data_IF_675313627808
#
_entry.id   IF_675313627808
#
_cell.length_a   1.000
_cell.length_b   1.000
_cell.length_c   1.000
_cell.angle_alpha   90.00
_cell.angle_beta   90.00
_cell.angle_gamma   90.00
#
_symmetry.space_group_name_H-M   'P 1'
#
loop_
_entity.id
_entity.type
_entity.pdbx_description
1 polymer ?
#
# COMPACT_ATOMS: atom_id res chain seq x y z
N UNK A 1 -40.23 -1.85 -31.17
CA UNK A 1 -40.55 -1.37 -29.70
C UNK A 1 -39.56 -2.57 -29.01
N UNK A 2 -38.57 -3.27 -29.05
CA UNK A 2 -37.19 -3.85 -28.23
C UNK A 2 -37.45 -3.29 -27.15
N UNK A 3 -37.58 -4.74 -26.09
CA UNK A 3 -37.36 -4.59 -24.36
C UNK A 3 -35.93 -4.46 -24.20
N UNK A 4 -35.90 -3.88 -22.88
CA UNK A 4 -35.11 -4.16 -21.73
C UNK A 4 -33.95 -5.60 -21.83
N UNK A 5 -32.81 -4.70 -21.72
CA UNK A 5 -31.80 -5.55 -20.84
C UNK A 5 -31.07 -4.93 -19.80
N UNK A 6 -31.05 -4.16 -18.77
CA UNK A 6 -30.88 -3.68 -17.84
C UNK A 6 -29.51 -4.64 -16.83
N UNK A 7 -28.69 -5.11 -17.87
CA UNK A 7 -27.40 -5.41 -16.98
C UNK A 7 -27.15 -4.84 -16.03
N UNK A 8 -27.52 -4.80 -14.51
CA UNK A 8 -27.13 -5.00 -13.46
C UNK A 8 -25.83 -5.70 -13.09
N UNK A 9 -24.86 -5.21 -13.70
CA UNK A 9 -23.29 -6.00 -13.25
C UNK A 9 -23.33 -5.93 -11.41
N UNK A 10 -23.57 -6.94 -10.83
CA UNK A 10 -23.35 -6.77 -9.00
C UNK A 10 -21.95 -6.54 -9.10
N UNK A 11 -21.65 -5.32 -8.45
CA UNK A 11 -20.87 -5.17 -7.94
C UNK A 11 -20.47 -5.77 -6.43
N UNK A 12 -19.65 -7.20 -6.80
CA UNK A 12 -19.36 -7.84 -5.73
C UNK A 12 -18.69 -6.95 -4.46
N UNK A 13 -19.07 -5.84 -3.87
CA UNK A 13 -18.79 -5.15 -2.74
C UNK A 13 -18.52 -5.96 -1.73
N UNK A 14 -17.52 -7.22 -1.71
CA UNK A 14 -16.98 -7.80 -0.70
C UNK A 14 -16.18 -6.34 0.40
N UNK A 15 -17.55 -6.57 1.45
CA UNK A 15 -16.92 -5.56 2.56
C UNK A 15 -15.66 -5.67 2.85
N UNK A 16 -14.17 -5.06 3.16
CA UNK A 16 -13.19 -5.02 3.48
C UNK A 16 -12.91 -6.02 4.79
N UNK A 17 -12.64 -7.15 4.77
CA UNK A 17 -12.06 -7.50 6.24
C UNK A 17 -10.82 -7.10 6.32
N UNK A 18 -11.08 -6.51 7.49
CA UNK A 18 -10.10 -5.14 7.98
C UNK A 18 -8.99 -6.60 8.09
N UNK A 19 -7.98 -6.49 7.23
CA UNK A 19 -6.36 -6.95 7.51
C UNK A 19 -5.47 -6.27 8.47
N UNK A 20 -5.44 -6.99 9.65
CA UNK A 20 -4.48 -6.31 10.30
C UNK A 20 -3.55 -6.29 9.80
N UNK A 21 -2.80 -4.95 9.43
CA UNK A 21 -1.17 -4.98 8.67
C UNK A 21 -0.25 -4.54 10.23
N UNK A 22 0.59 -5.09 10.35
CA UNK A 22 1.78 -4.42 10.85
C UNK A 22 2.52 -3.80 10.14
N UNK A 23 2.94 -2.83 9.77
CA UNK A 23 4.08 -2.08 9.47
C UNK A 23 5.70 -2.12 10.37
N UNK A 24 6.72 -2.15 9.98
CA UNK A 24 8.03 -1.75 10.78
C UNK A 24 7.94 -0.29 10.32
N UNK A 25 9.33 0.21 11.25
CA UNK A 25 9.45 1.81 10.62
C UNK A 25 10.02 1.68 9.41
N UNK A 26 10.79 1.26 8.90
CA UNK A 26 11.38 1.11 7.63
C UNK A 26 10.57 1.13 6.63
N UNK A 27 9.75 0.06 6.41
CA UNK A 27 7.87 0.15 5.81
C UNK A 27 7.15 1.30 5.70
N UNK A 28 7.28 1.71 7.06
CA UNK A 28 6.21 3.21 6.70
C UNK A 28 7.36 3.99 6.11
N UNK A 29 8.08 3.70 6.02
CA UNK A 29 9.17 5.16 5.37
C UNK A 29 8.75 4.98 4.17
N UNK A 30 9.18 3.67 3.45
CA UNK A 30 8.64 3.50 2.02
C UNK A 30 7.66 3.78 2.07
N UNK A 31 6.72 3.17 2.34
CA UNK A 31 5.02 4.05 1.72
C UNK A 31 4.70 5.41 1.66
N UNK A 32 5.34 5.85 2.69
CA UNK A 32 5.37 7.65 3.08
C UNK A 32 5.99 8.09 1.79
N UNK A 33 7.53 7.67 1.18
CA UNK A 33 8.13 7.81 0.81
C UNK A 33 7.43 7.43 -1.00
N UNK A 34 6.84 6.42 -1.64
CA UNK A 34 6.09 6.38 -2.45
C UNK A 34 4.88 7.18 -2.86
N UNK A 35 4.37 6.77 -1.88
CA UNK A 35 2.55 7.76 -1.59
C UNK A 35 1.75 6.38 -1.84
N UNK A 36 0.33 6.97 -1.39
CA UNK A 36 -0.77 5.54 -1.62
C UNK A 36 -1.47 5.77 -2.26
N UNK A 37 -1.10 6.85 -3.87
CA UNK A 37 -1.81 6.92 -4.81
C UNK A 37 -1.89 5.87 -5.92
N UNK A 38 -1.47 4.73 -5.50
CA UNK A 38 -0.62 3.75 -6.66
C UNK A 38 0.04 4.73 -7.86
N UNK A 39 0.47 5.99 -7.81
CA UNK A 39 1.19 6.21 -9.27
C UNK A 39 2.57 5.40 -9.26
N UNK A 40 3.14 5.31 -10.14
CA UNK A 40 4.50 5.17 -10.46
C UNK A 40 5.61 5.32 -10.02
N UNK A 41 6.57 4.98 -9.70
CA UNK A 41 7.71 5.58 -8.72
C UNK A 41 8.85 4.72 -8.82
N UNK A 42 9.62 5.47 -9.53
CA UNK A 42 11.33 5.33 -10.00
C UNK A 42 12.11 4.92 -8.57
N UNK A 43 12.69 3.59 -8.60
CA UNK A 43 13.66 3.24 -7.65
C UNK A 43 14.54 4.22 -7.39
N UNK A 44 15.28 4.49 -8.46
CA UNK A 44 16.12 5.87 -8.16
C UNK A 44 15.71 7.26 -7.67
N UNK A 45 14.67 7.47 -7.95
CA UNK A 45 14.40 8.26 -7.12
C UNK A 45 13.41 7.93 -5.47
N UNK A 46 12.97 6.91 -5.66
CA UNK A 46 12.80 6.01 -4.63
C UNK A 46 13.91 6.54 -3.36
N UNK A 47 15.24 5.77 -3.71
CA UNK A 47 16.27 5.94 -2.64
C UNK A 47 16.84 7.68 -2.59
N UNK A 48 16.64 8.18 -3.27
CA UNK A 48 16.66 9.70 -2.98
C UNK A 48 16.48 10.04 -1.87
N UNK A 49 14.50 9.69 -2.02
CA UNK A 49 13.92 10.11 -0.94
C UNK A 49 14.12 9.74 0.62
N UNK A 50 14.27 8.58 0.60
CA UNK A 50 14.88 7.79 1.75
C UNK A 50 15.95 8.36 2.01
N UNK A 51 16.77 8.57 1.64
CA UNK A 51 17.87 9.16 2.36
C UNK A 51 19.20 8.10 2.93
N UNK A 52 20.02 8.41 4.05
CA UNK A 52 20.27 7.15 4.56
C UNK A 52 19.84 6.19 5.25
N UNK A 53 19.32 5.18 4.52
CA UNK A 53 19.32 3.87 5.32
C UNK A 53 20.20 3.18 4.77
N UNK A 54 20.79 2.04 5.43
CA UNK A 54 21.86 1.25 5.31
C UNK A 54 21.00 -0.26 4.24
N UNK A 55 21.94 -0.17 3.18
CA UNK A 55 21.63 -0.81 1.69
C UNK A 55 21.09 -2.50 1.98
N UNK A 56 21.06 -2.88 3.00
CA UNK A 56 21.05 -4.13 3.22
C UNK A 56 19.29 -4.00 3.97
N UNK A 57 19.09 -3.39 5.06
CA UNK A 57 18.06 -2.89 5.14
C UNK A 57 17.12 -2.55 4.52
N UNK A 58 17.68 -2.02 3.31
CA UNK A 58 16.71 -0.84 2.12
C UNK A 58 16.04 -2.17 1.37
N UNK A 59 17.23 -3.04 1.11
CA UNK A 59 16.41 -4.00 0.18
C UNK A 59 15.46 -5.13 1.11
N UNK A 60 15.87 -5.45 2.49
CA UNK A 60 15.10 -6.14 2.87
C UNK A 60 13.45 -5.49 3.69
N UNK A 61 13.15 -4.36 3.86
CA UNK A 61 12.28 -3.92 4.23
C UNK A 61 11.05 -3.57 2.60
N UNK A 62 11.93 -3.79 1.51
CA UNK A 62 11.43 -4.16 0.27
C UNK A 62 10.76 -4.40 -0.09
N UNK A 63 11.76 -5.67 -0.02
CA UNK A 63 11.34 -6.96 -0.16
C UNK A 63 10.17 -7.27 0.63
N UNK A 64 10.58 -7.24 1.99
CA UNK A 64 9.23 -7.99 3.03
C UNK A 64 7.81 -6.87 2.41
N UNK A 65 7.82 -5.67 1.90
CA UNK A 65 6.81 -4.77 1.27
C UNK A 65 6.19 -5.55 -0.19
N UNK A 66 7.21 -5.95 -0.76
CA UNK A 66 6.78 -6.94 -2.12
C UNK A 66 6.45 -8.17 -2.18
N UNK A 67 6.77 -8.72 -1.01
CA UNK A 67 6.73 -10.08 -0.54
C UNK A 67 5.10 -10.22 0.16
N UNK A 68 4.94 -9.46 0.55
CA UNK A 68 3.05 -9.27 1.06
C UNK A 68 2.12 -8.95 0.05
N UNK A 69 2.82 -7.99 -0.84
CA UNK A 69 2.16 -7.77 -1.99
C UNK A 69 1.53 -6.48 -2.03
N UNK A 70 2.00 -5.44 -0.58
CA UNK A 70 1.86 -4.00 -0.45
C UNK A 70 2.04 -2.85 -1.65
N UNK A 71 3.12 -3.34 -2.19
CA UNK A 71 4.34 -2.51 -3.26
C UNK A 71 4.44 -3.80 -4.56
N UNK A 72 3.91 -3.58 -5.97
CA UNK A 72 4.48 -4.05 -6.89
C UNK A 72 5.63 -3.63 -7.51
N UNK A 73 6.22 -4.12 -7.86
CA UNK A 73 7.20 -3.96 -9.02
C UNK A 73 7.23 -4.37 -10.35
N UNK A 74 7.79 -3.82 -11.11
CA UNK A 74 8.40 -4.60 -12.73
C UNK A 74 8.77 -5.01 -12.78
N UNK A 75 9.99 -5.57 -11.62
CA UNK A 75 11.24 -6.52 -11.97
C UNK A 75 10.58 -7.81 -10.86
N UNK A 76 11.23 -8.94 -11.61
CA UNK A 76 11.05 -10.34 -10.70
C UNK A 76 11.77 -11.00 -9.83
N UNK A 77 12.76 -9.42 -9.48
CA UNK A 77 13.93 -10.26 -8.57
C UNK A 77 14.48 -9.05 -8.56
N UNK A 78 15.13 -8.76 -7.12
CA UNK A 78 15.66 -7.56 -6.11
C UNK A 78 16.44 -7.71 -5.52
N UNK A 79 18.27 -8.24 -6.24
CA UNK A 79 19.26 -8.49 -5.29
C UNK A 79 20.18 -7.43 -4.83
N UNK A 80 20.09 -6.45 -5.80
CA UNK A 80 21.24 -5.30 -5.46
C UNK A 80 20.74 -4.04 -5.46
N UNK A 81 20.97 -3.04 -4.47
CA UNK A 81 20.54 -1.61 -4.75
C UNK A 81 20.57 -1.23 -6.50
N UNK A 82 21.22 -1.57 -7.33
CA UNK A 82 21.44 -1.34 -8.49
C UNK A 82 20.12 -1.80 -9.48
N UNK A 83 19.67 -3.26 -9.35
CA UNK A 83 18.42 -3.53 -9.44
C UNK A 83 17.13 -2.50 -9.17
N UNK A 84 17.35 -2.55 -7.88
CA UNK A 84 16.09 -1.22 -6.90
C UNK A 84 16.51 0.21 -7.98
N UNK A 85 17.26 0.58 -8.22
CA UNK A 85 17.42 1.76 -9.08
C UNK A 85 16.74 2.26 -10.59
N UNK A 86 16.78 0.73 -11.43
CA UNK A 86 16.69 0.25 -12.34
C UNK A 86 15.25 -0.26 -12.28
N UNK A 87 14.06 -0.78 -11.37
CA UNK A 87 13.13 -0.28 -11.08
C UNK A 87 11.93 0.67 -11.22
N UNK A 88 10.59 -0.32 -10.76
CA UNK A 88 9.40 0.51 -11.15
C UNK A 88 8.96 0.34 -9.99
N UNK A 89 8.31 0.78 -8.76
CA UNK A 89 7.51 0.54 -7.76
C UNK A 89 6.06 1.09 -7.93
N UNK A 90 5.20 0.47 -7.27
CA UNK A 90 3.71 1.23 -6.98
C UNK A 90 3.19 0.60 -5.91
N UNK A 91 2.34 1.18 -5.32
CA UNK A 91 1.39 0.71 -4.17
C UNK A 91 0.47 -0.23 -4.63
N UNK A 92 -0.14 -1.65 -4.19
CA UNK A 92 -1.31 -2.07 -4.47
C UNK A 92 -2.24 -1.95 -4.12
N UNK A 93 -3.47 -0.65 -5.30
CA UNK A 93 -4.26 -0.66 -5.08
C UNK A 93 -5.48 -1.11 -3.88
N UNK A 94 -5.54 -2.61 -3.97
CA UNK A 94 -6.25 -3.67 -3.15
C UNK A 94 -5.73 -3.32 -1.58
N UNK A 95 -4.31 -3.00 -1.27
CA UNK A 95 -4.46 -2.57 0.19
C UNK A 95 -4.58 -0.61 0.32
N UNK A 96 -4.60 -0.17 -0.46
CA UNK A 96 -4.03 1.20 -0.60
C UNK A 96 -5.06 1.88 0.99
N UNK A 97 -6.37 1.47 1.08
CA UNK A 97 -7.26 1.59 2.22
C UNK A 97 -6.62 1.52 3.04
N UNK A 98 -6.53 -0.14 3.29
CA UNK A 98 -5.94 -0.74 4.89
C UNK A 98 -4.25 -0.10 5.26
N UNK A 99 -3.34 0.00 4.44
CA UNK A 99 -2.15 0.89 4.40
C UNK A 99 -2.11 2.51 5.31
N UNK A 100 -3.46 3.30 4.49
CA UNK A 100 -3.59 4.45 4.99
C UNK A 100 -3.98 4.36 6.55
N UNK A 101 -4.73 3.61 6.73
CA UNK A 101 -5.38 3.39 8.05
C UNK A 101 -4.54 3.08 8.78
N UNK A 102 -3.14 2.32 8.34
CA UNK A 102 -2.15 1.67 9.30
C UNK A 102 -0.92 3.05 9.76
N UNK A 103 -1.00 3.75 8.34
CA UNK A 103 -0.26 4.93 7.95
C UNK A 103 -0.61 5.94 9.29
N UNK A 104 -2.02 6.47 9.70
CA UNK A 104 -2.68 6.88 10.22
C UNK A 104 -3.46 6.56 11.44
N UNK A 105 -2.43 6.04 13.08
CA UNK A 105 -3.47 5.52 13.95
C UNK A 105 -4.27 6.51 14.46
N UNK A 106 -4.31 8.01 14.60
CA UNK A 106 -5.28 9.12 15.00
C UNK A 106 -6.31 8.65 14.49
N UNK A 107 -7.03 8.44 13.54
CA UNK A 107 -8.15 8.42 12.88
C UNK A 107 -9.44 7.55 13.12
N UNK A 108 -9.05 6.47 13.56
CA UNK A 108 -9.42 5.12 13.94
C UNK A 108 -10.75 5.12 14.97
N UNK A 109 -9.66 5.99 16.14
CA UNK A 109 -10.27 5.54 17.60
C UNK A 109 -11.50 6.83 17.82
N UNK A 110 -12.05 7.75 16.95
CA UNK A 110 -12.84 8.54 16.87
C UNK A 110 -14.40 7.63 16.24
N UNK A 111 -14.32 6.76 15.46
CA UNK A 111 -15.20 6.06 14.36
C UNK A 111 -16.01 5.37 15.74
N UNK A 112 -15.09 4.59 16.34
CA UNK A 112 -16.11 3.04 17.22
C UNK A 112 -16.68 3.79 18.56
N UNK A 113 -16.20 5.05 19.00
CA UNK A 113 -16.65 5.75 20.15
C UNK A 113 -18.16 6.06 20.05
N UNK A 114 -18.97 6.45 18.79
CA UNK A 114 -19.99 7.16 18.47
C UNK A 114 -21.30 6.81 18.60
N UNK A 115 -21.39 5.64 18.64
CA UNK A 115 -22.47 4.39 18.65
C UNK A 115 -23.41 4.31 19.63
N UNK A 116 -22.93 4.47 20.87
CA UNK A 116 -23.33 4.21 22.10
C UNK A 116 -23.71 4.92 22.89
N UNK A 117 -24.40 5.87 22.67
CA UNK A 117 -25.70 6.52 24.39
C UNK A 117 -26.92 7.63 23.91
N UNK A 118 -28.09 6.23 23.14
CA UNK A 118 -28.73 7.27 23.08
C UNK A 118 -29.95 5.89 23.98
N UNK A 119 -29.95 6.28 25.14
CA UNK A 119 -30.78 5.94 25.98
C UNK A 119 -31.14 6.96 27.69
#
# INVERSE_FOLDING_TARGET
>A
MISCATLAAGVDRSLPMHREINLSGGEITFLKAMGLSGAPVYGKLLVERIGEMESAEFLDELNGLISVGYVLSDKVSLRTMEDVKRAVFRVNASYARDLRDALTPGRRREREGRRRRRG
#
